data_IF_731021953023
#
_entry.id   IF_731021953023
#
_cell.length_a   1.000
_cell.length_b   1.000
_cell.length_c   1.000
_cell.angle_alpha   90.00
_cell.angle_beta   90.00
_cell.angle_gamma   90.00
#
_symmetry.space_group_name_H-M   'P 1'
#
loop_
_entity.id
_entity.type
_entity.pdbx_description
1 polymer ?
#
# COMPACT_ATOMS: atom_id res chain seq x y z
N UNK A 1 -10.39 -11.64 9.58
CA UNK A 1 -10.76 -11.59 7.90
C UNK A 1 -9.82 -11.70 7.49
N UNK A 2 -8.10 -12.74 7.42
CA UNK A 2 -7.30 -12.80 6.93
C UNK A 2 -7.46 -13.39 5.01
N UNK A 3 -7.75 -12.47 4.47
CA UNK A 3 -7.89 -12.47 3.02
C UNK A 3 -6.09 -12.89 2.57
N UNK A 4 -5.97 -14.03 1.95
CA UNK A 4 -4.40 -14.56 1.50
C UNK A 4 -3.93 -13.63 0.23
N UNK A 5 -4.31 -12.35 -0.01
CA UNK A 5 -4.11 -11.52 -0.75
C UNK A 5 -2.48 -10.83 -0.61
N UNK A 6 -1.90 -11.54 -1.62
CA UNK A 6 -0.24 -10.75 -2.13
C UNK A 6 -0.18 -9.70 -2.58
N UNK A 7 -1.07 -8.67 -3.28
CA UNK A 7 -1.34 -7.99 -3.16
C UNK A 7 -2.63 -6.60 -3.20
N UNK A 8 -2.48 -5.49 -2.75
CA UNK A 8 -3.37 -4.56 -2.72
C UNK A 8 -3.32 -3.38 -3.41
N UNK A 9 -4.67 -2.92 -4.34
CA UNK A 9 -4.81 -1.86 -4.60
C UNK A 9 -4.88 -0.70 -3.98
N UNK A 10 -4.81 0.38 -4.52
CA UNK A 10 -4.70 1.69 -4.01
C UNK A 10 -5.77 1.91 -3.14
N UNK A 11 -7.14 1.83 -3.51
CA UNK A 11 -8.17 1.84 -2.93
C UNK A 11 -8.55 1.25 -1.23
N UNK A 12 -7.89 -0.13 -1.56
CA UNK A 12 -7.66 -1.36 -0.62
C UNK A 12 -6.69 -0.69 0.81
N UNK A 13 -5.13 -0.04 -0.16
CA UNK A 13 -4.67 0.48 1.03
C UNK A 13 -5.01 2.07 1.33
N UNK A 14 -5.58 2.67 1.01
CA UNK A 14 -6.31 3.51 1.61
C UNK A 14 -7.26 3.36 2.92
N UNK A 15 -7.79 2.67 2.83
CA UNK A 15 -8.37 1.84 4.01
C UNK A 15 -7.57 1.70 5.23
N UNK A 16 -6.42 1.48 5.12
CA UNK A 16 -5.34 0.87 6.08
C UNK A 16 -4.62 2.27 6.14
N UNK A 17 -3.73 2.85 5.50
CA UNK A 17 -2.92 3.85 5.69
C UNK A 17 -3.63 5.02 5.25
N UNK A 18 -3.80 5.80 7.00
CA UNK A 18 -4.24 6.87 6.60
C UNK A 18 -3.66 8.59 5.91
N UNK A 19 -3.18 8.18 4.36
CA UNK A 19 -2.69 8.84 3.95
C UNK A 19 -3.60 9.30 2.73
N UNK A 20 -3.54 10.37 2.19
CA UNK A 20 -4.36 10.95 0.73
C UNK A 20 -3.67 9.82 -0.37
N UNK A 21 -4.34 9.40 -1.17
CA UNK A 21 -4.49 9.07 -2.53
C UNK A 21 -3.20 9.80 -3.66
N UNK A 22 -3.22 10.77 -3.01
CA UNK A 22 -2.03 11.29 -4.25
C UNK A 22 -0.87 11.48 -3.54
N UNK A 23 -0.91 11.29 -1.85
CA UNK A 23 -0.01 10.83 -0.82
C UNK A 23 0.84 9.89 -1.24
N UNK A 24 -0.08 8.41 -1.28
CA UNK A 24 0.60 7.38 -1.65
C UNK A 24 0.66 7.28 -3.34
N UNK A 25 0.33 7.58 -4.18
CA UNK A 25 0.68 7.41 -5.42
C UNK A 25 2.35 8.53 -5.52
N UNK A 26 2.63 9.22 -4.81
CA UNK A 26 3.63 10.35 -4.64
C UNK A 26 4.83 9.37 -4.18
N UNK A 27 4.50 8.67 -2.73
CA UNK A 27 5.73 7.70 -2.31
C UNK A 27 5.75 6.82 -2.65
N UNK A 28 5.08 5.85 -3.55
CA UNK A 28 5.16 5.14 -4.50
C UNK A 28 5.96 5.15 -5.65
N UNK A 29 5.86 6.59 -6.21
CA UNK A 29 6.69 7.35 -7.21
C UNK A 29 7.99 7.25 -6.81
N UNK A 30 7.83 7.65 -5.74
CA UNK A 30 9.69 7.79 -4.81
C UNK A 30 10.27 7.35 -4.24
N UNK A 31 9.69 5.82 -4.33
CA UNK A 31 10.45 4.92 -4.30
C UNK A 31 10.32 4.56 -2.37
N UNK A 32 9.81 5.58 -1.62
CA UNK A 32 9.61 5.24 -0.42
C UNK A 32 8.25 3.80 0.01
N UNK A 33 7.81 3.76 -0.42
CA UNK A 33 6.71 2.52 -0.75
C UNK A 33 6.62 1.97 -1.63
N UNK A 34 7.12 0.50 -1.37
CA UNK A 34 6.91 -0.64 -2.22
C UNK A 34 5.77 -0.68 -2.80
N UNK A 35 5.65 -0.62 -4.45
CA UNK A 35 4.95 -1.22 -5.28
C UNK A 35 4.77 -1.69 -6.38
N UNK A 36 3.96 -2.70 -7.05
CA UNK A 36 3.47 -3.46 -8.11
C UNK A 36 3.00 -3.00 -9.35
N UNK A 37 3.37 -2.24 -10.02
CA UNK A 37 2.57 -1.75 -11.46
C UNK A 37 2.65 -3.06 -11.74
N UNK A 38 1.56 -3.45 -12.01
CA UNK A 38 0.43 -4.01 -13.57
C UNK A 38 -0.18 -2.92 -14.44
N UNK A 39 0.00 -3.45 -15.60
CA UNK A 39 -0.20 -2.03 -16.52
C UNK A 39 -0.47 -0.50 -16.10
N UNK A 40 -2.07 -0.16 -16.38
CA UNK A 40 -2.41 0.79 -15.60
C UNK A 40 -2.58 0.68 -14.27
N UNK A 41 -2.58 0.11 -13.46
CA UNK A 41 -3.04 -0.05 -11.92
C UNK A 41 -1.49 -0.09 -11.12
N UNK A 42 -1.34 0.91 -10.16
CA UNK A 42 -0.67 0.15 -9.13
C UNK A 42 -1.01 -0.61 -7.64
N UNK A 43 -0.26 -1.51 -7.18
CA UNK A 43 -0.57 -1.99 -6.07
C UNK A 43 0.48 -1.94 -5.32
N UNK A 44 0.30 -2.20 -4.05
CA UNK A 44 0.94 -2.68 -2.93
C UNK A 44 1.20 -3.79 -2.28
N UNK A 45 2.11 -4.34 -1.98
CA UNK A 45 2.62 -5.61 -1.53
C UNK A 45 1.82 -5.90 -0.41
N UNK A 46 1.20 -6.94 0.18
CA UNK A 46 1.02 -7.63 1.44
C UNK A 46 1.77 -7.28 2.63
N UNK A 47 2.67 -7.91 2.26
CA UNK A 47 4.41 -7.58 3.33
C UNK A 47 4.00 -6.39 3.86
N UNK A 48 4.27 -5.31 3.05
CA UNK A 48 4.52 -3.56 3.68
C UNK A 48 3.07 -3.45 3.97
N UNK A 49 2.15 -3.73 3.72
CA UNK A 49 0.62 -3.21 4.51
C UNK A 49 0.75 -3.99 5.72
N UNK A 50 1.06 -5.34 6.04
CA UNK A 50 1.54 -6.19 7.03
C UNK A 50 2.41 -5.64 8.12
N UNK A 51 3.49 -4.90 7.78
CA UNK A 51 4.79 -4.02 8.52
C UNK A 51 4.10 -2.76 8.87
N UNK A 52 3.47 -1.86 8.16
CA UNK A 52 2.58 -0.88 8.63
C UNK A 52 1.76 -1.41 9.72
N UNK A 53 0.27 -2.26 9.16
CA UNK A 53 0.06 -2.75 10.71
C UNK A 53 0.11 -2.83 12.17
N UNK A 54 1.44 -3.75 11.71
CA UNK A 54 2.32 -3.76 12.97
C UNK A 54 3.17 -2.83 13.05
N UNK A 55 3.83 -1.85 13.06
CA UNK A 55 4.30 -0.47 13.16
C UNK A 55 3.28 0.46 13.65
N UNK A 56 2.20 0.48 14.44
CA UNK A 56 1.32 1.69 14.42
C UNK A 56 1.97 2.43 15.55
N UNK A 57 3.38 3.43 15.13
CA UNK A 57 3.67 4.13 16.25
C UNK A 57 5.05 4.83 16.00
N UNK A 58 5.43 5.56 15.19
CA UNK A 58 6.19 6.76 15.16
C UNK A 58 5.74 8.02 14.87
#
# INVERSE_FOLDING_TARGET
>A
MANGKKLYDLNEALTIIPMSKAGIYKACTEGKIPSVRVGRRVFIPSWYIEKIISEPGA
#
